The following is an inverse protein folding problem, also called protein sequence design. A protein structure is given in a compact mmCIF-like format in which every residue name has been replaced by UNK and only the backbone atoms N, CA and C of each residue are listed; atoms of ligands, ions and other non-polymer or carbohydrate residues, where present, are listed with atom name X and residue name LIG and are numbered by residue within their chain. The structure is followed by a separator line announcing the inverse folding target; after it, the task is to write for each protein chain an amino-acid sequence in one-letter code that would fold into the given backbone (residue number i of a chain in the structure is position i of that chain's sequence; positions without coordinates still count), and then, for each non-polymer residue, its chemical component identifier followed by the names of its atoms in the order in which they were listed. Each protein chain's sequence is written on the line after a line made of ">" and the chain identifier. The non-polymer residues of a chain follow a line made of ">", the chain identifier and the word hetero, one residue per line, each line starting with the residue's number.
data_IF_746565405554
#
_entry.id   IF_746565405554
#
_cell.length_a   1.000
_cell.length_b   1.000
_cell.length_c   1.000
_cell.angle_alpha   90.00
_cell.angle_beta   90.00
_cell.angle_gamma   90.00
#
_symmetry.space_group_name_H-M   'P 1'
#
loop_
_entity.id
_entity.type
_entity.pdbx_description
1 polymer ?
#
# COMPACT_ATOMS: atom_id res chain seq x y z
N UNK A 1 -35.57 12.41 6.80
CA UNK A 1 -34.33 11.90 6.32
C UNK A 1 -34.51 12.62 4.84
N UNK A 2 -35.47 12.84 3.76
CA UNK A 2 -35.64 13.92 2.82
C UNK A 2 -34.25 14.89 2.53
N UNK A 3 -34.19 15.80 3.79
CA UNK A 3 -32.99 16.44 4.00
C UNK A 3 -31.65 16.37 4.10
N UNK A 4 -31.67 14.78 4.43
CA UNK A 4 -30.02 14.76 4.71
C UNK A 4 -29.58 13.75 3.43
N UNK A 5 -30.58 13.50 2.67
CA UNK A 5 -30.64 12.75 1.04
C UNK A 5 -30.10 14.03 0.45
N UNK A 6 -30.53 15.12 0.36
CA UNK A 6 -30.25 16.32 -0.80
C UNK A 6 -28.72 16.97 -0.24
N UNK A 7 -28.01 16.82 1.01
CA UNK A 7 -26.60 17.08 1.08
C UNK A 7 -25.97 16.46 0.79
N UNK A 8 -26.18 14.62 0.83
CA UNK A 8 -25.56 14.13 -0.04
C UNK A 8 -24.92 14.09 -1.35
N UNK A 9 -25.76 14.98 -2.02
CA UNK A 9 -25.56 15.26 -3.50
C UNK A 9 -25.03 16.49 -3.65
N UNK A 10 -24.60 17.17 -2.69
CA UNK A 10 -24.13 18.25 -2.61
C UNK A 10 -22.54 18.63 -2.76
N UNK A 11 -22.04 18.97 -3.57
CA UNK A 11 -20.48 19.47 -3.91
C UNK A 11 -20.04 20.30 -2.55
N UNK A 12 -18.80 20.44 -1.83
CA UNK A 12 -17.85 21.15 -0.98
C UNK A 12 -18.41 22.87 -1.83
N UNK A 13 -18.64 23.07 -2.74
CA UNK A 13 -18.91 24.58 -3.15
C UNK A 13 -20.17 24.73 -2.93
N UNK A 14 -21.44 23.93 -3.52
CA UNK A 14 -22.31 24.25 -3.21
C UNK A 14 -22.93 24.28 -1.24
N UNK A 15 -22.44 23.28 -0.82
CA UNK A 15 -22.63 23.50 0.88
C UNK A 15 -22.18 24.81 1.31
N UNK A 16 -21.13 25.22 0.87
CA UNK A 16 -20.58 26.98 1.33
C UNK A 16 -21.57 27.52 0.85
N UNK A 17 -22.14 27.70 -0.44
CA UNK A 17 -22.85 29.03 -0.67
C UNK A 17 -24.08 28.73 0.03
N UNK A 18 -24.30 27.14 0.50
CA UNK A 18 -25.60 27.14 1.13
C UNK A 18 -25.92 27.32 2.29
N UNK A 19 -24.29 27.63 3.04
CA UNK A 19 -24.29 27.61 4.54
C UNK A 19 -24.13 29.50 4.61
N UNK A 20 -23.89 29.96 3.98
CA UNK A 20 -23.80 31.34 4.29
C UNK A 20 -24.69 31.99 4.08
N UNK A 21 -26.03 31.81 3.46
CA UNK A 21 -27.60 32.17 4.01
C UNK A 21 -28.17 31.64 5.47
N UNK A 22 -27.50 30.80 6.37
CA UNK A 22 -28.03 30.32 7.41
C UNK A 22 -27.14 30.52 8.71
N UNK A 23 -25.97 30.08 8.67
CA UNK A 23 -25.12 30.66 10.04
C UNK A 23 -23.68 30.33 9.43
N UNK A 24 -23.10 31.39 10.16
CA UNK A 24 -21.39 31.84 10.05
C UNK A 24 -20.61 30.27 10.50
N UNK A 25 -20.34 29.62 10.48
CA UNK A 25 -20.04 28.44 11.21
C UNK A 25 -18.36 27.96 10.42
N UNK A 26 -17.00 28.89 10.46
CA UNK A 26 -15.93 28.22 9.64
C UNK A 26 -15.50 26.75 9.09
N UNK A 27 -15.73 26.75 7.63
CA UNK A 27 -15.67 25.64 7.08
C UNK A 27 -14.36 24.27 7.39
N UNK A 28 -13.64 24.49 8.13
CA UNK A 28 -12.40 24.12 8.39
C UNK A 28 -11.96 22.80 7.98
N UNK A 29 -13.25 21.87 7.96
CA UNK A 29 -12.63 20.57 7.51
C UNK A 29 -12.60 20.60 5.40
N UNK A 30 -13.54 21.11 5.06
CA UNK A 30 -12.83 21.22 4.03
C UNK A 30 -12.11 21.93 3.47
N UNK A 31 -11.40 22.71 3.80
CA UNK A 31 -9.97 23.13 3.91
C UNK A 31 -8.98 22.21 4.15
N UNK A 32 -9.02 21.45 4.91
CA UNK A 32 -8.29 20.73 5.51
C UNK A 32 -8.41 19.41 4.30
N UNK A 33 -9.32 19.10 3.90
CA UNK A 33 -9.74 17.75 2.75
C UNK A 33 -9.48 18.03 1.95
N UNK A 34 -9.05 19.30 1.26
CA UNK A 34 -8.37 20.23 -0.27
C UNK A 34 -6.99 19.93 0.44
N UNK A 35 -6.26 20.31 1.39
CA UNK A 35 -4.86 20.45 1.43
C UNK A 35 -4.64 19.03 1.32
N UNK A 36 -5.23 18.37 2.16
CA UNK A 36 -4.75 16.47 2.31
C UNK A 36 -4.65 16.13 1.01
N UNK A 37 -5.44 16.13 0.03
CA UNK A 37 -5.75 15.72 -1.20
C UNK A 37 -4.48 16.73 -2.17
N UNK A 38 -4.16 17.85 -2.39
CA UNK A 38 -3.29 18.17 -2.90
C UNK A 38 -2.04 17.70 -2.52
N UNK A 39 -1.90 17.39 -1.07
CA UNK A 39 -0.29 16.49 -0.32
C UNK A 39 -0.15 15.01 -0.99
N UNK A 40 -1.28 14.37 -0.83
CA UNK A 40 -1.79 13.18 -1.20
C UNK A 40 -1.11 12.98 -2.86
N UNK A 41 -2.16 13.80 -3.80
CA UNK A 41 -1.64 13.57 -5.30
C UNK A 41 -0.28 13.95 -5.62
N UNK A 42 0.49 14.68 -4.72
CA UNK A 42 1.71 14.88 -4.79
C UNK A 42 2.72 13.62 -4.33
N UNK A 43 2.08 12.87 -3.95
CA UNK A 43 2.99 12.15 -3.32
C UNK A 43 2.56 11.11 -4.31
N UNK A 44 1.18 10.32 -4.67
CA UNK A 44 0.91 9.43 -5.64
C UNK A 44 1.21 10.04 -6.95
N UNK A 45 1.86 11.29 -7.80
CA UNK A 45 2.55 11.50 -9.17
C UNK A 45 4.03 11.54 -8.58
N UNK A 46 4.78 11.57 -7.86
CA UNK A 46 5.70 11.19 -7.11
C UNK A 46 6.14 9.68 -7.36
N UNK A 47 5.06 8.95 -6.88
CA UNK A 47 5.10 7.53 -6.84
C UNK A 47 4.95 7.01 -8.00
N UNK A 48 4.26 7.46 -9.04
CA UNK A 48 3.82 6.56 -10.28
C UNK A 48 5.36 6.59 -11.17
N UNK A 49 5.98 8.26 -10.96
CA UNK A 49 7.14 8.02 -11.62
C UNK A 49 8.20 7.32 -11.39
N UNK A 50 8.28 6.76 -10.34
CA UNK A 50 9.44 6.19 -9.61
C UNK A 50 8.68 4.68 -9.81
N UNK A 51 7.72 3.86 -10.11
CA UNK A 51 6.78 3.11 -10.30
C UNK A 51 6.83 2.62 -11.78
N UNK A 52 6.64 3.57 -12.78
CA UNK A 52 6.55 3.07 -14.36
C UNK A 52 8.19 3.07 -14.61
N UNK A 53 9.45 3.28 -14.21
CA UNK A 53 10.51 3.11 -14.19
C UNK A 53 10.97 1.66 -13.26
N UNK A 54 10.33 1.14 -12.63
CA UNK A 54 10.10 -0.13 -11.92
C UNK A 54 9.82 -0.86 -13.04
N UNK A 55 8.96 -0.73 -13.63
CA UNK A 55 7.83 -1.66 -14.42
C UNK A 55 8.46 -1.90 -15.59
N UNK A 56 9.01 -0.61 -16.08
CA UNK A 56 10.18 -0.49 -17.87
C UNK A 56 11.26 -1.50 -17.25
N UNK A 57 11.72 -1.66 -16.33
CA UNK A 57 12.84 -2.01 -16.03
C UNK A 57 12.76 -3.72 -15.75
N UNK A 58 11.34 -3.86 -15.14
CA UNK A 58 11.45 -5.39 -14.23
C UNK A 58 9.55 -5.69 -14.69
N UNK A 59 9.53 -6.31 -16.30
CA UNK A 59 8.19 -5.85 -16.62
C UNK A 59 7.31 -7.37 -16.00
N UNK A 60 8.09 -8.32 -15.33
CA UNK A 60 8.14 -9.97 -15.60
C UNK A 60 7.42 -9.63 -13.67
N UNK A 61 7.89 -8.69 -13.16
CA UNK A 61 7.65 -9.06 -11.46
C UNK A 61 6.48 -8.34 -11.00
N UNK A 62 5.82 -9.12 -10.00
CA UNK A 62 4.18 -8.31 -10.29
C UNK A 62 4.51 -7.15 -8.82
N UNK A 63 5.09 -7.11 -7.99
CA UNK A 63 5.35 -6.32 -7.55
C UNK A 63 5.43 -4.62 -7.91
N UNK A 64 6.41 -4.23 -8.67
CA UNK A 64 6.26 -3.11 -9.51
C UNK A 64 4.65 -2.67 -10.11
N UNK A 65 3.76 -3.60 -10.60
CA UNK A 65 2.71 -3.38 -11.17
C UNK A 65 1.68 -2.91 -10.64
N UNK A 66 1.73 -3.47 -9.13
CA UNK A 66 1.14 -3.37 -8.03
C UNK A 66 1.37 -2.26 -7.32
N UNK A 67 2.26 -1.86 -7.15
CA UNK A 67 3.23 -0.43 -6.83
C UNK A 67 2.50 0.59 -7.85
N UNK A 68 2.73 0.41 -9.17
CA UNK A 68 2.09 1.04 -10.30
C UNK A 68 0.14 1.66 -10.05
N UNK A 69 -0.06 0.58 -9.95
CA UNK A 69 -1.36 0.27 -9.51
C UNK A 69 -2.26 0.99 -8.51
N UNK A 70 -1.62 0.88 -7.01
CA UNK A 70 -1.84 1.47 -6.05
C UNK A 70 -1.52 3.38 -6.22
N UNK A 71 -0.47 3.98 -7.30
CA UNK A 71 -0.02 5.26 -7.24
C UNK A 71 -1.08 5.98 -8.30
N UNK A 72 -1.19 5.06 -8.92
CA UNK A 72 -1.75 5.59 -10.68
C UNK A 72 -3.29 5.65 -9.73
N UNK A 73 -4.23 4.50 -8.83
CA UNK A 73 -5.25 4.61 -8.37
C UNK A 73 -5.34 5.90 -7.23
N UNK A 74 -4.24 5.89 -6.70
CA UNK A 74 -4.50 7.23 -5.61
C UNK A 74 -4.46 8.73 -6.28
N UNK A 75 -3.79 8.66 -7.85
CA UNK A 75 -3.33 9.91 -8.25
C UNK A 75 -4.82 10.43 -8.88
N UNK A 76 -5.53 9.34 -9.58
CA UNK A 76 -7.24 9.24 -10.23
C UNK A 76 -7.63 9.67 -9.65
N UNK A 77 -7.77 9.15 -8.47
CA UNK A 77 -8.70 9.88 -7.30
C UNK A 77 -8.70 11.05 -6.72
N UNK A 78 -7.25 11.45 -5.98
CA UNK A 78 -7.21 12.87 -5.68
C UNK A 78 -7.09 13.71 -6.72
N UNK A 79 -6.74 13.82 -7.79
CA UNK A 79 -6.68 14.59 -9.12
C UNK A 79 -8.37 14.18 -9.89
N UNK A 80 -8.42 13.33 -9.83
CA UNK A 80 -10.19 12.95 -10.26
C UNK A 80 -11.54 13.50 -9.91
N UNK A 81 -11.24 13.40 -8.51
CA UNK A 81 -12.65 13.49 -6.90
C UNK A 81 -12.44 14.76 -6.16
N UNK A 82 -10.87 14.16 -5.57
CA UNK A 82 -10.87 14.76 -4.46
C UNK A 82 -10.38 16.46 -4.56
N UNK A 83 -9.86 16.93 -5.42
CA UNK A 83 -9.27 17.91 -5.85
C UNK A 83 -10.95 18.67 -6.59
N UNK A 84 -11.47 18.06 -7.73
CA UNK A 84 -12.65 18.40 -8.62
C UNK A 84 -13.67 18.56 -7.33
N UNK A 85 -13.96 18.27 -6.11
CA UNK A 85 -15.18 18.44 -5.07
C UNK A 85 -15.35 19.61 -4.47
N UNK A 86 -13.95 20.12 -4.46
CA UNK A 86 -14.10 21.72 -3.86
C UNK A 86 -14.29 22.53 -5.33
N UNK A 87 -14.61 22.45 -6.40
CA UNK A 87 -14.69 23.36 -7.39
C UNK A 87 -16.40 23.54 -7.78
N UNK A 88 -16.95 24.33 -8.46
CA UNK A 88 -17.89 24.26 -8.60
C UNK A 88 -18.52 23.43 -9.86
N UNK A 89 -19.80 22.50 -9.94
CA UNK A 89 -19.96 21.65 -10.65
C UNK A 89 -18.79 19.98 -10.40
N UNK A 90 -18.20 20.28 -9.38
CA UNK A 90 -17.65 19.07 -8.93
C UNK A 90 -18.47 18.07 -8.31
N UNK A 91 -17.74 16.63 -8.13
CA UNK A 91 -18.43 15.34 -7.74
C UNK A 91 -19.20 15.73 -6.39
N UNK A 92 -20.17 14.88 -6.92
CA UNK A 92 -21.16 15.09 -5.40
C UNK A 92 -20.41 14.31 -4.22
N UNK A 93 -20.85 14.48 -2.64
CA UNK A 93 -19.73 13.98 -1.91
C UNK A 93 -20.03 12.21 -1.41
N UNK A 94 -21.22 11.64 -2.21
CA UNK A 94 -21.43 10.40 -2.36
C UNK A 94 -20.81 9.88 -3.51
N UNK A 95 -20.58 10.66 -5.09
CA UNK A 95 -19.77 9.58 -5.33
C UNK A 95 -18.18 9.95 -5.24
N UNK A 96 -17.48 11.22 -4.33
CA UNK A 96 -16.65 10.98 -4.10
C UNK A 96 -16.31 10.17 -2.68
N UNK A 97 -17.35 9.87 -1.92
CA UNK A 97 -16.68 8.56 -1.34
C UNK A 97 -16.90 7.01 -1.77
N UNK A 98 -17.77 7.16 -2.50
CA UNK A 98 -17.80 6.17 -3.56
C UNK A 98 -16.44 5.83 -4.20
N UNK A 99 -16.22 6.43 -4.93
CA UNK A 99 -14.66 6.64 -5.41
C UNK A 99 -13.13 6.39 -4.44
N UNK A 100 -13.47 6.94 -3.20
CA UNK A 100 -12.73 6.59 -2.32
C UNK A 100 -12.93 5.14 -1.94
N UNK A 101 -14.22 4.47 -1.77
CA UNK A 101 -14.08 3.01 -1.37
C UNK A 101 -13.45 1.90 -2.25
N UNK A 102 -13.88 2.71 -3.71
CA UNK A 102 -13.07 1.68 -4.88
C UNK A 102 -11.27 2.11 -4.46
N UNK A 103 -10.67 3.17 -4.41
CA UNK A 103 -9.57 3.27 -4.26
C UNK A 103 -8.49 2.63 -3.31
N UNK A 104 -9.42 2.83 -1.85
CA UNK A 104 -8.77 1.87 -0.70
C UNK A 104 -8.95 0.50 -1.18
N UNK A 105 -10.04 -0.26 -1.73
CA UNK A 105 -10.30 -1.23 -2.37
C UNK A 105 -9.27 -2.02 -3.11
N UNK A 106 -8.80 -1.24 -3.75
CA UNK A 106 -7.59 -1.73 -4.99
C UNK A 106 -6.45 -1.45 -4.34
N UNK A 107 -6.06 -0.36 -3.34
CA UNK A 107 -4.52 0.01 -1.98
C UNK A 107 -5.11 -1.41 -1.82
N UNK A 108 -5.60 -1.90 -1.04
CA UNK A 108 -5.87 -3.16 -0.25
C UNK A 108 -5.17 -4.58 -1.22
N UNK A 109 -6.02 -4.74 -1.68
CA UNK A 109 -5.77 -5.20 -2.93
C UNK A 109 -4.17 -5.76 -3.31
N UNK A 110 -3.52 -4.51 -3.44
CA UNK A 110 -2.56 -4.67 -4.41
C UNK A 110 -1.77 -4.60 -3.12
N UNK A 111 -1.36 -4.27 -1.86
CA UNK A 111 -1.08 -4.68 -0.43
C UNK A 111 -0.90 -5.75 0.00
N UNK A 112 -2.02 -6.85 -0.01
CA UNK A 112 -2.14 -8.35 -0.17
C UNK A 112 -1.64 -8.93 -0.81
N UNK A 113 -1.86 -8.77 -2.31
CA UNK A 113 -1.35 -9.18 -3.15
C UNK A 113 0.52 -9.37 -3.39
N UNK A 114 1.01 -8.16 -2.72
CA UNK A 114 2.64 -8.13 -2.74
C UNK A 114 3.44 -8.76 -0.96
N UNK A 115 2.41 -9.06 0.01
CA UNK A 115 2.63 -9.61 0.76
C UNK A 115 2.02 -10.78 0.97
N UNK A 116 1.00 -11.68 -0.21
CA UNK A 116 1.28 -12.87 -0.58
C UNK A 116 2.44 -13.84 -1.67
N UNK A 117 2.89 -12.81 -2.53
CA UNK A 117 3.64 -13.28 -3.03
C UNK A 117 4.96 -13.60 -2.46
N UNK A 118 5.26 -12.44 -1.36
CA UNK A 118 6.49 -12.87 -0.67
C UNK A 118 6.17 -14.31 0.60
N UNK A 119 5.00 -14.12 1.20
CA UNK A 119 4.58 -15.44 1.86
C UNK A 119 5.01 -16.57 0.72
N UNK A 120 4.36 -16.79 -0.42
CA UNK A 120 4.38 -17.80 -1.09
C UNK A 120 6.18 -18.45 -1.62
N UNK A 121 7.15 -17.01 -1.64
CA UNK A 121 7.92 -17.42 -2.24
C UNK A 121 8.60 -17.85 -0.90
N UNK A 122 8.58 -17.42 0.65
CA UNK A 122 8.85 -17.99 1.76
C UNK A 122 8.84 -19.19 1.96
N UNK A 123 7.99 -19.85 1.41
CA UNK A 123 7.21 -20.79 1.89
C UNK A 123 7.33 -22.32 0.73
N UNK A 124 8.73 -22.00 0.12
CA UNK A 124 8.75 -22.54 -1.49
C UNK A 124 7.99 -22.97 -2.32
N UNK A 125 7.15 -22.05 -2.73
CA UNK A 125 6.35 -22.03 -3.40
C UNK A 125 5.03 -22.89 -3.42
N UNK A 126 4.30 -23.28 -2.11
CA UNK A 126 3.04 -23.89 -1.76
C UNK A 126 1.69 -23.16 -2.27
N UNK A 127 1.41 -23.75 -3.40
CA UNK A 127 -0.28 -23.56 -3.99
C UNK A 127 -1.13 -23.29 -3.35
N UNK A 128 -1.56 -23.97 -2.05
CA UNK A 128 -2.19 -24.19 -0.98
C UNK A 128 -2.33 -22.88 -0.45
N UNK A 129 -1.44 -22.03 0.13
CA UNK A 129 -0.72 -21.19 0.48
C UNK A 129 -1.44 -20.18 -0.64
N UNK A 130 -0.93 -19.74 -1.32
CA UNK A 130 -1.68 -18.74 -2.51
C UNK A 130 -3.46 -18.85 -2.73
N UNK A 131 -4.10 -20.24 -3.00
CA UNK A 131 -5.42 -20.09 -3.28
C UNK A 131 -5.97 -19.57 -1.91
N UNK A 132 -5.56 -19.90 -0.73
CA UNK A 132 -6.13 -19.37 0.58
C UNK A 132 -5.88 -18.08 0.59
N UNK A 133 -4.73 -17.51 0.40
CA UNK A 133 -4.72 -16.17 -0.05
C UNK A 133 -5.87 -14.88 -0.70
N UNK A 134 -5.80 -15.82 -1.70
CA UNK A 134 -6.78 -15.03 -2.80
C UNK A 134 -8.25 -14.59 -2.75
N UNK A 135 -8.34 -16.21 -1.59
CA UNK A 135 -9.55 -15.92 -0.89
C UNK A 135 -10.36 -15.20 -0.28
N UNK A 136 -8.96 -15.12 0.81
CA UNK A 136 -9.45 -14.25 2.19
C UNK A 136 -9.08 -12.94 0.65
N UNK A 137 -8.72 -12.72 0.05
CA UNK A 137 -8.08 -11.18 -0.38
C UNK A 137 -9.84 -10.78 -1.19
N UNK A 138 -10.21 -11.75 -1.77
CA UNK A 138 -11.16 -11.63 -2.33
C UNK A 138 -12.19 -11.37 -1.40
N UNK A 139 -12.61 -12.24 -0.38
CA UNK A 139 -13.69 -11.91 0.67
C UNK A 139 -13.55 -10.56 1.33
N UNK A 140 -12.14 -10.26 1.45
CA UNK A 140 -12.06 -8.84 2.34
C UNK A 140 -12.47 -7.54 1.25
N UNK A 141 -12.22 -8.02 0.24
CA UNK A 141 -12.77 -7.26 -0.81
C UNK A 141 -13.84 -6.66 -0.96
N UNK A 142 -14.84 -7.86 -0.95
CA UNK A 142 -15.81 -8.19 -1.21
C UNK A 142 -16.93 -7.38 -0.37
N UNK A 143 -16.76 -7.90 0.91
CA UNK A 143 -17.20 -7.30 2.02
C UNK A 143 -16.81 -5.46 2.32
N UNK A 144 -15.93 -5.10 2.04
CA UNK A 144 -15.44 -3.59 2.24
C UNK A 144 -16.09 -3.35 1.32
N UNK A 145 -16.45 -3.57 -0.23
CA UNK A 145 -17.10 -3.12 -0.97
C UNK A 145 -18.68 -2.84 -0.81
N UNK A 146 -19.37 -4.37 -0.11
CA UNK A 146 -21.03 -4.41 0.11
C UNK A 146 -20.85 -3.34 1.36
N UNK A 147 -20.07 -3.42 2.08
CA UNK A 147 -20.28 -2.27 3.73
C UNK A 147 -20.01 -0.79 2.64
N UNK A 148 -19.60 -0.08 1.84
CA UNK A 148 -19.32 0.76 1.10
C UNK A 148 -20.71 1.40 0.69
N UNK A 149 -21.25 0.73 0.14
CA UNK A 149 -22.60 0.39 -0.75
C UNK A 149 -23.46 1.12 0.23
N UNK A 150 -23.86 0.51 1.67
CA UNK A 150 -24.46 0.99 2.58
C UNK A 150 -24.29 1.93 3.49
N UNK A 151 -23.26 2.38 3.10
CA UNK A 151 -23.11 3.83 3.83
C UNK A 151 -24.13 4.98 3.33
N UNK A 152 -23.93 5.62 4.54
CA UNK A 152 -24.69 7.04 4.26
C UNK A 152 -23.33 8.01 4.18
N UNK A 153 -23.57 8.80 2.82
CA UNK A 153 -22.48 9.79 3.28
C UNK A 153 -23.23 11.27 3.50
N UNK A 154 -22.33 12.22 4.38
CA UNK A 154 -22.43 13.89 5.03
C UNK A 154 -21.55 14.33 4.85
N UNK A 155 -21.74 15.32 4.79
CA UNK A 155 -21.06 16.91 4.61
C UNK A 155 -21.25 17.16 6.21
N UNK A 156 -20.05 17.61 6.99
CA UNK A 156 -19.89 18.37 8.03
C UNK A 156 -18.60 19.61 8.10
N UNK A 157 -19.34 20.70 8.49
CA UNK A 157 -18.50 21.46 8.93
C UNK A 157 -16.67 21.37 9.12
N UNK A 158 -17.07 20.76 10.04
CA UNK A 158 -15.61 19.67 11.01
C UNK A 158 -14.53 19.43 9.92
N UNK A 159 -15.73 18.01 9.28
CA UNK A 159 -14.53 17.52 8.76
C UNK A 159 -14.87 17.33 7.30
N UNK A 160 -15.51 17.87 6.46
CA UNK A 160 -16.10 17.78 5.50
C UNK A 160 -16.74 16.70 5.10
N UNK A 161 -16.70 15.66 3.52
CA UNK A 161 -17.21 14.78 3.38
C UNK A 161 -16.27 13.94 4.06
N UNK A 162 -17.69 13.12 4.56
CA UNK A 162 -17.37 12.02 5.36
C UNK A 162 -18.84 10.71 5.23
N UNK A 163 -18.32 9.73 5.60
CA UNK A 163 -19.18 8.94 5.92
C UNK A 163 -19.52 8.04 6.85
N UNK A 164 -21.01 8.06 7.26
CA UNK A 164 -21.60 7.90 8.76
C UNK A 164 -21.56 5.96 8.34
N UNK A 165 -20.74 5.99 9.09
CA UNK A 165 -20.59 4.46 8.91
C UNK A 165 -21.75 3.55 10.65
N UNK A 166 -22.29 2.77 10.67
CA UNK A 166 -22.60 2.45 12.13
C UNK A 166 -21.62 2.12 12.49
N UNK A 167 -22.67 1.70 14.20
CA UNK A 167 -21.36 1.44 14.99
C UNK A 167 -20.56 -0.06 14.83
N UNK A 168 -21.24 -0.63 14.39
CA UNK A 168 -20.23 -2.24 14.50
C UNK A 168 -19.76 -2.51 13.01
N UNK A 169 -19.70 -1.65 11.91
CA UNK A 169 -19.15 -1.31 10.76
C UNK A 169 -17.55 -1.54 11.00
N UNK A 170 -16.95 -0.37 11.63
CA UNK A 170 -15.36 -0.30 11.79
C UNK A 170 -15.18 -1.68 12.43
N UNK A 171 -15.73 -2.12 13.62
CA UNK A 171 -15.15 -3.79 14.25
C UNK A 171 -15.76 -4.72 13.20
N UNK A 172 -16.38 -5.02 12.70
CA UNK A 172 -16.46 -6.28 11.56
C UNK A 172 -15.23 -6.37 10.94
N UNK A 173 -15.26 -5.04 9.87
CA UNK A 173 -14.26 -5.38 9.12
C UNK A 173 -13.19 -5.00 9.86
N UNK A 174 -12.53 -4.56 11.07
CA UNK A 174 -11.62 -5.60 11.70
C UNK A 174 -11.39 -6.74 11.57
N UNK A 175 -12.69 -7.16 12.18
CA UNK A 175 -12.85 -8.87 12.67
C UNK A 175 -12.24 -9.88 11.16
N UNK A 176 -12.24 -9.09 10.33
CA UNK A 176 -12.37 -9.58 9.12
C UNK A 176 -11.00 -9.41 8.33
N UNK A 177 -10.26 -8.73 8.66
CA UNK A 177 -8.71 -8.36 8.03
C UNK A 177 -8.25 -8.48 9.22
N UNK A 178 -8.33 -8.26 10.52
CA UNK A 178 -6.83 -8.75 11.67
C UNK A 178 -6.48 -10.18 11.44
N UNK A 179 -7.44 -11.69 11.27
CA UNK A 179 -7.44 -12.64 11.17
C UNK A 179 -6.23 -13.00 10.04
N UNK A 180 -6.62 -12.10 8.83
CA UNK A 180 -5.60 -12.38 7.36
C UNK A 180 -4.77 -11.97 7.57
N UNK A 181 -4.41 -10.83 7.75
CA UNK A 181 -2.93 -9.75 8.29
C UNK A 181 -2.42 -10.51 9.43
N UNK A 182 -2.43 -10.80 10.67
CA UNK A 182 -2.36 -11.45 11.54
C UNK A 182 -1.78 -13.26 10.76
N UNK A 183 -2.60 -13.85 10.27
CA UNK A 183 -2.01 -15.23 9.66
C UNK A 183 -0.52 -15.05 8.60
N UNK A 184 -1.45 -13.79 7.73
CA UNK A 184 0.27 -13.91 6.74
C UNK A 184 1.60 -13.08 7.35
N UNK A 185 1.06 -12.43 8.37
CA UNK A 185 2.47 -11.80 9.58
C UNK A 185 3.03 -12.67 10.16
N UNK A 186 2.42 -13.87 10.88
CA UNK A 186 2.84 -15.19 11.53
C UNK A 186 3.66 -15.66 10.64
N UNK A 187 3.31 -16.12 9.53
CA UNK A 187 3.37 -16.74 8.52
C UNK A 187 5.04 -16.35 7.82
N UNK A 188 4.96 -14.93 7.83
CA UNK A 188 5.98 -13.95 7.46
C UNK A 188 7.11 -13.77 8.42
N UNK A 189 6.87 -13.84 9.38
CA UNK A 189 7.68 -13.97 11.39
C UNK A 189 8.94 -15.18 10.73
N UNK A 190 7.74 -16.18 10.77
CA UNK A 190 8.43 -17.57 10.86
C UNK A 190 9.71 -18.21 10.05
N UNK A 191 9.15 -17.42 8.82
CA UNK A 191 10.16 -17.60 7.60
C UNK A 191 11.47 -17.12 8.11
N UNK A 192 11.42 -15.95 8.30
CA UNK A 192 12.15 -14.81 8.60
C UNK A 192 12.94 -15.29 9.84
N UNK A 193 12.53 -15.39 10.79
CA UNK A 193 12.96 -16.51 11.97
C UNK A 193 13.77 -17.87 11.49
N UNK A 194 13.18 -18.34 11.03
CA UNK A 194 13.73 -19.58 9.98
C UNK A 194 15.43 -19.47 9.57
N UNK A 195 14.66 -18.36 8.48
CA UNK A 195 16.28 -17.86 7.82
C UNK A 195 17.33 -17.27 8.35
N UNK A 196 16.45 -16.24 9.96
CA UNK A 196 17.79 -16.25 10.02
C UNK A 196 18.18 -16.94 11.04
N UNK A 197 18.17 -18.20 11.55
CA UNK A 197 18.59 -19.04 12.19
C UNK A 197 19.49 -20.18 11.19
N UNK A 198 19.03 -19.95 10.12
CA UNK A 198 19.99 -21.15 8.78
C UNK A 198 21.44 -20.26 8.76
N UNK A 199 21.70 -19.02 8.16
CA UNK A 199 22.72 -18.46 7.54
C UNK A 199 23.19 -17.40 8.44
N UNK A 200 23.37 -17.29 9.90
CA UNK A 200 24.35 -16.74 10.53
C UNK A 200 24.00 -15.39 10.57
N UNK A 201 25.25 -14.78 11.39
CA UNK A 201 24.67 -13.25 11.43
C UNK A 201 24.59 -12.12 10.24
N UNK A 202 26.10 -12.55 9.38
CA UNK A 202 26.70 -11.59 8.14
C UNK A 202 25.69 -11.16 7.21
N UNK A 203 25.17 -12.75 6.56
CA UNK A 203 24.73 -12.24 5.07
C UNK A 203 23.40 -11.71 5.84
N UNK A 204 22.79 -12.34 6.74
CA UNK A 204 21.33 -12.18 7.22
C UNK A 204 21.48 -10.62 7.79
N UNK A 205 22.09 -10.07 8.32
CA UNK A 205 22.14 -8.49 8.57
C UNK A 205 22.16 -7.75 7.27
N UNK A 206 22.91 -8.04 6.15
CA UNK A 206 22.36 -7.04 4.84
C UNK A 206 20.77 -7.33 4.20
N UNK A 207 20.65 -8.63 4.10
CA UNK A 207 19.20 -9.00 3.21
C UNK A 207 18.38 -9.12 4.10
N UNK A 208 18.42 -8.75 5.33
CA UNK A 208 17.39 -8.04 6.16
C UNK A 208 17.30 -6.83 6.36
N UNK A 209 18.08 -6.31 6.64
CA UNK A 209 17.82 -4.56 6.74
C UNK A 209 16.97 -3.70 5.80
N UNK A 210 17.07 -4.32 4.27
CA UNK A 210 15.98 -3.54 3.41
C UNK A 210 14.75 -4.13 2.99
N UNK A 211 14.56 -5.36 3.17
CA UNK A 211 13.08 -6.15 2.64
C UNK A 211 12.38 -6.57 3.41
N UNK A 212 13.36 -6.66 4.86
CA UNK A 212 12.32 -7.33 6.02
C UNK A 212 12.22 -6.09 6.80
N UNK A 213 12.65 -5.12 6.98
CA UNK A 213 12.28 -3.71 7.93
C UNK A 213 11.19 -3.30 6.94
N UNK A 214 11.27 -3.04 5.75
CA UNK A 214 10.61 -2.35 5.13
C UNK A 214 8.91 -3.25 5.21
N UNK A 215 8.71 -4.22 5.38
CA UNK A 215 7.54 -5.34 5.25
C UNK A 215 7.36 -4.87 6.83
N UNK A 216 7.98 -5.14 7.83
CA UNK A 216 7.47 -5.37 9.52
C UNK A 216 6.90 -3.77 9.27
N UNK A 217 7.63 -2.49 8.78
CA UNK A 217 6.67 -1.26 8.85
C UNK A 217 5.53 -1.03 8.26
N UNK A 218 5.36 -1.87 7.17
CA UNK A 218 4.23 -2.15 6.78
C UNK A 218 3.00 -2.51 6.90
N UNK A 219 3.23 -3.52 7.74
CA UNK A 219 2.62 -4.60 8.31
C UNK A 219 2.04 -4.00 10.10
N UNK A 220 3.19 -3.08 10.61
CA UNK A 220 2.67 -2.52 11.72
C UNK A 220 2.13 -1.12 11.54
N UNK A 221 2.38 -0.58 10.43
CA UNK A 221 1.44 0.38 10.20
C UNK A 221 0.17 0.25 9.81
N UNK A 222 -0.38 -0.64 9.24
CA UNK A 222 -1.11 -1.27 9.00
C UNK A 222 -1.98 -2.01 10.61
N UNK A 223 -1.16 -2.82 11.53
CA UNK A 223 -2.17 -2.83 12.54
C UNK A 223 -2.38 -1.31 12.93
N UNK A 224 -1.66 -0.81 13.22
CA UNK A 224 -1.64 0.62 13.99
C UNK A 224 -2.74 1.47 13.57
N UNK A 225 -2.80 1.52 12.25
CA UNK A 225 -4.05 2.17 11.31
C UNK A 225 -5.58 1.58 11.72
N UNK A 226 -5.36 -0.08 11.98
CA UNK A 226 -6.43 -0.97 12.33
C UNK A 226 -6.90 -0.46 13.75
N UNK A 227 -6.07 -0.26 14.59
CA UNK A 227 -5.89 0.06 15.96
C UNK A 227 -6.77 1.29 15.95
N UNK A 228 -6.19 2.14 16.02
CA UNK A 228 -6.61 3.64 15.77
C UNK A 228 -7.82 3.74 15.15
N UNK A 229 -8.46 3.05 14.15
CA UNK A 229 -9.49 3.04 13.78
C UNK A 229 -10.82 2.34 14.58
N UNK A 230 -10.28 1.14 15.08
CA UNK A 230 -11.42 0.61 16.23
C UNK A 230 -11.24 1.14 17.60
N UNK A 231 -10.77 1.83 17.78
CA UNK A 231 -10.60 3.02 19.29
C UNK A 231 -11.01 4.01 18.62
N UNK A 232 -11.58 4.46 17.47
CA UNK A 232 -12.18 5.53 16.66
C UNK A 232 -11.36 7.06 17.92
N UNK A 233 -10.16 6.88 17.74
CA UNK A 233 -8.90 7.71 18.54
C UNK A 233 -9.40 8.94 17.52
N UNK A 234 -9.99 8.93 16.31
CA UNK A 234 -10.40 10.11 15.59
C UNK A 234 -11.92 11.11 15.10
N UNK A 235 -12.36 10.34 16.11
CA UNK A 235 -14.06 10.68 16.18
C UNK A 235 -14.95 10.41 14.51
N UNK A 236 -14.37 11.23 14.23
CA UNK A 236 -15.28 11.00 12.48
C UNK A 236 -13.70 11.47 11.43
N UNK A 237 -13.02 11.19 11.91
CA UNK A 237 -11.74 11.51 10.72
C UNK A 237 -11.43 9.88 10.53
N UNK A 238 -11.94 8.84 10.50
CA UNK A 238 -11.27 7.62 10.29
C UNK A 238 -11.10 7.27 8.61
N UNK A 239 -11.80 7.69 7.86
CA UNK A 239 -10.97 7.44 6.44
C UNK A 239 -10.23 8.26 6.30
N UNK A 240 -9.61 9.23 6.94
CA UNK A 240 -8.08 9.99 6.32
C UNK A 240 -6.83 9.06 6.75
N UNK A 241 -7.46 8.27 8.18
CA UNK A 241 -6.03 7.66 8.38
C UNK A 241 -6.13 6.36 7.25
N UNK A 242 -7.35 6.08 7.01
CA UNK A 242 -6.78 4.83 5.60
C UNK A 242 -5.80 5.46 4.75
N UNK A 243 -6.47 6.81 3.95
CA UNK A 243 -6.20 7.85 2.67
C UNK A 243 -4.21 7.75 3.49
N UNK A 244 -3.96 8.33 4.42
CA UNK A 244 -2.55 8.51 5.11
C UNK A 244 -1.86 7.21 4.78
N UNK A 245 -2.66 6.11 5.26
CA UNK A 245 -2.02 4.86 5.11
C UNK A 245 -1.37 4.18 3.92
N UNK A 246 -2.48 4.03 3.10
CA UNK A 246 -1.91 4.15 1.33
C UNK A 246 -1.33 4.78 0.97
N UNK A 247 -0.88 5.90 1.23
CA UNK A 247 -0.23 7.02 0.48
C UNK A 247 1.18 6.58 1.45
N UNK A 248 1.39 6.01 2.75
CA UNK A 248 2.91 6.20 3.31
C UNK A 248 3.28 4.80 2.65
N UNK A 249 2.20 3.78 2.99
CA UNK A 249 2.27 2.12 2.40
C UNK A 249 3.21 2.54 0.81
N UNK A 250 2.42 2.88 -0.27
CA UNK A 250 2.81 3.14 -1.36
C UNK A 250 4.04 3.57 -1.76
N UNK A 251 4.36 4.89 -0.82
CA UNK A 251 5.74 4.99 -1.40
C UNK A 251 7.04 4.55 -0.23
N UNK A 252 6.56 3.44 0.64
CA UNK A 252 7.42 2.98 1.44
C UNK A 252 7.44 1.52 -0.04
N UNK A 253 6.72 1.32 -0.11
CA UNK A 253 6.76 0.16 -1.38
C UNK A 253 7.51 0.24 -2.62
N UNK A 254 7.35 1.54 -3.09
CA UNK A 254 8.04 2.37 -4.24
C UNK A 254 9.46 2.71 -3.90
N UNK A 255 9.84 3.12 -2.24
CA UNK A 255 11.24 3.02 -1.91
C UNK A 255 11.63 1.90 -1.88
N UNK A 256 11.33 0.42 -1.19
CA UNK A 256 11.43 -0.25 -0.72
C UNK A 256 12.27 -1.00 -2.43
N UNK A 257 11.38 -1.36 -3.37
CA UNK A 257 11.66 -1.47 -4.67
C UNK A 257 13.05 -1.00 -5.51
N UNK A 258 13.00 0.37 -5.33
CA UNK A 258 14.08 1.06 -5.67
C UNK A 258 15.16 1.19 -4.77
N UNK A 259 15.44 0.29 -3.66
CA UNK A 259 16.61 0.12 -3.55
C UNK A 259 17.05 -1.02 -3.67
N UNK A 260 15.98 -2.27 -3.34
CA UNK A 260 16.12 -3.85 -4.17
C UNK A 260 16.96 -3.06 -5.39
N UNK A 261 16.35 -2.76 -6.24
CA UNK A 261 16.61 -2.41 -7.61
C UNK A 261 18.20 -1.82 -7.96
N UNK A 262 18.75 -1.00 -6.92
CA UNK A 262 20.42 -0.75 -6.52
C UNK A 262 21.21 -1.41 -6.38
N UNK A 263 20.34 -2.29 -5.27
CA UNK A 263 21.22 -3.94 -4.58
C UNK A 263 21.76 -4.63 -5.53
N UNK A 264 20.39 -5.18 -6.61
CA UNK A 264 20.82 -6.00 -7.44
C UNK A 264 21.91 -5.64 -8.73
N UNK A 265 22.05 -4.25 -9.28
CA UNK A 265 22.44 -4.10 -10.13
C UNK A 265 24.13 -3.75 -9.41
N UNK A 266 24.58 -3.72 -7.90
CA UNK A 266 25.71 -3.60 -7.84
C UNK A 266 25.77 -5.28 -7.36
N UNK A 267 25.50 -6.34 -7.22
CA UNK A 267 25.63 -7.53 -7.13
C UNK A 267 26.06 -8.02 -8.69
N UNK A 268 25.24 -7.44 -9.54
CA UNK A 268 26.01 -7.93 -10.68
C UNK A 268 27.19 -7.47 -11.58
N UNK A 269 27.32 -5.76 -10.89
CA UNK A 269 28.74 -5.45 -10.91
C UNK A 269 29.89 -6.08 -10.39
N UNK A 270 30.04 -6.22 -9.67
CA UNK A 270 30.78 -7.17 -8.53
C UNK A 270 31.15 -8.87 -9.04
N UNK A 271 29.72 -9.21 -9.77
CA UNK A 271 30.23 -10.57 -10.62
C UNK A 271 30.75 -10.23 -11.74
N UNK A 272 30.34 -9.26 -12.64
CA UNK A 272 31.21 -8.85 -13.98
C UNK A 272 32.60 -8.65 -13.16
N UNK A 273 32.85 -7.94 -12.25
CA UNK A 273 34.60 -7.27 -12.08
C UNK A 273 34.82 -8.70 -11.54
N UNK A 274 34.68 -9.53 -10.98
CA UNK A 274 34.70 -10.88 -10.66
C UNK A 274 35.46 -12.06 -11.74
N UNK A 275 34.39 -11.75 -12.83
CA UNK A 275 34.79 -12.30 -14.25
C UNK A 275 35.86 -12.12 -14.66
N UNK A 276 36.11 -10.60 -14.98
CA UNK A 276 37.32 -10.35 -15.78
C UNK A 276 38.06 -10.09 -14.98
N UNK A 277 38.61 -10.16 -13.58
CA UNK A 277 39.81 -10.29 -12.86
C UNK A 277 40.62 -11.80 -13.05
N UNK A 278 39.20 -12.54 -12.75
CA UNK A 278 39.57 -14.48 -13.29
C UNK A 278 40.44 -14.27 -14.60
N UNK A 279 39.89 -13.92 -15.44
CA UNK A 279 40.38 -13.85 -16.78
C UNK A 279 41.48 -13.16 -16.82
N UNK A 280 41.34 -11.96 -16.82
CA UNK A 280 42.90 -11.29 -16.21
C UNK A 280 44.18 -12.22 -15.80
N UNK A 281 43.72 -12.75 -14.69
CA UNK A 281 45.04 -13.94 -13.91
C UNK A 281 44.90 -14.99 -15.16
N UNK A 282 44.09 -15.94 -15.49
CA UNK A 282 43.75 -16.66 -16.08
C UNK A 282 45.19 -16.39 -18.11
N UNK A 283 45.19 -15.15 -18.11
CA UNK A 283 45.69 -14.58 -19.42
C UNK A 283 47.34 -14.35 -18.64
N UNK A 284 47.72 -14.46 -17.27
CA UNK A 284 48.92 -13.68 -17.00
C UNK A 284 50.10 -14.81 -16.70
N UNK A 285 49.39 -15.95 -16.29
CA UNK A 285 50.39 -17.14 -15.81
C UNK A 285 50.11 -18.26 -16.75
N UNK A 286 50.45 -18.69 -17.63
CA UNK A 286 50.54 -20.10 -18.46
C UNK A 286 50.65 -21.36 -17.46
N UNK A 287 50.46 -21.60 -15.80
CA UNK A 287 50.72 -22.34 -15.10
C UNK A 287 49.71 -22.41 -14.34
N UNK A 288 49.13 -23.44 -14.33
CA UNK A 288 48.15 -24.18 -13.40
C UNK A 288 48.59 -23.59 -11.79
N UNK A 289 47.08 -24.33 -11.43
CA UNK A 289 46.25 -25.37 -10.77
C UNK A 289 44.54 -25.43 -10.46
N UNK A 290 44.24 -26.55 -10.63
CA UNK A 290 43.17 -27.62 -10.90
C UNK A 290 42.05 -28.26 -9.12
N UNK A 291 41.67 -27.19 -8.16
CA UNK A 291 41.56 -27.41 -7.02
C UNK A 291 40.30 -27.15 -6.52
N UNK A 292 39.35 -26.11 -6.95
CA UNK A 292 38.74 -25.38 -6.60
C UNK A 292 37.31 -25.17 -7.47
N UNK A 293 36.52 -26.53 -7.53
CA UNK A 293 35.33 -26.52 -8.22
C UNK A 293 33.87 -27.28 -7.36
N UNK A 294 34.40 -27.44 -5.63
CA UNK A 294 33.25 -28.48 -5.34
C UNK A 294 32.45 -27.58 -4.12
N UNK A 295 31.88 -26.24 -4.12
CA UNK A 295 30.59 -26.52 -3.30
C UNK A 295 29.42 -25.65 -2.94
N UNK A 296 29.15 -25.16 -4.65
CA UNK A 296 28.59 -24.39 -4.39
C UNK A 296 26.57 -24.88 -5.00
N UNK A 297 26.46 -25.68 -4.98
CA UNK A 297 25.15 -26.07 -5.56
C UNK A 297 24.21 -27.05 -4.37
N UNK A 298 24.70 -26.80 -3.15
CA UNK A 298 23.90 -27.19 -1.90
C UNK A 298 23.03 -26.47 -1.59
N UNK A 299 22.58 -24.87 -2.29
CA UNK A 299 21.95 -24.12 -1.34
C UNK A 299 20.54 -23.76 -2.37
N UNK A 300 19.58 -24.70 -2.51
CA UNK A 300 17.88 -24.39 -2.57
C UNK A 300 17.35 -25.14 -1.67
#
# INVERSE_FOLDING_TARGET
>A
MARRDAVAHMNAFEFLNAQEQGNSTRPTGIFFQVMLSTVMLVVFLRNIYYAVSLVRKYPRKIAPWCSLSIATTGALFFGGFGLPFAFPGGPSCRTLLFALSIALTLCSMAISIILLERAYLAHCRNRYLLVIGMLLILLESLLFYVLSWMTEAHIAPAYGCHAHFLYYVPVVHFLLTAPANTVLSVAFLIVVYRKYRRYGEKCWRLLVREGTVTMLLVLGSNFLCMICNAFRLFSGNTPILYVIECGLISTVIVESLRRLDTFMYRDDLHHQHATKLQHTLWSSDGILPTIVHADLDTLC
#
